data_IF_787877341000
#
_entry.id   IF_787877341000
#
_cell.length_a   1.000
_cell.length_b   1.000
_cell.length_c   1.000
_cell.angle_alpha   90.00
_cell.angle_beta   90.00
_cell.angle_gamma   90.00
#
_symmetry.space_group_name_H-M   'P 1'
#
loop_
_entity.id
_entity.type
_entity.pdbx_description
1 polymer ?
#
# COMPACT_ATOMS: atom_id res chain seq x y z
N UNK A 1 -3.45 3.04 -17.08
CA UNK A 1 -3.52 3.21 -15.53
C UNK A 1 -3.14 1.69 -14.71
N UNK A 2 -3.44 0.73 -15.31
CA UNK A 2 -2.96 -0.66 -14.71
C UNK A 2 -1.80 -1.23 -14.97
N UNK A 3 -1.84 -0.90 -16.48
CA UNK A 3 0.06 -1.46 -17.04
C UNK A 3 0.69 -0.88 -16.52
N UNK A 4 0.99 0.52 -15.79
CA UNK A 4 1.80 0.81 -15.03
C UNK A 4 2.12 0.43 -13.71
N UNK A 5 0.85 0.29 -13.05
CA UNK A 5 1.15 -0.44 -11.51
C UNK A 5 1.65 -1.80 -11.98
N UNK A 6 1.27 -2.58 -12.88
CA UNK A 6 2.21 -3.60 -13.44
C UNK A 6 3.10 -3.56 -13.11
N UNK A 7 4.16 -3.01 -14.04
CA UNK A 7 5.65 -2.79 -14.23
C UNK A 7 6.17 -2.57 -12.99
N UNK A 8 5.56 -1.37 -11.90
CA UNK A 8 5.77 -1.18 -10.65
C UNK A 8 6.38 -2.47 -10.28
N UNK A 9 5.09 -3.19 -9.89
CA UNK A 9 4.98 -4.55 -9.30
C UNK A 9 6.01 -6.04 -9.80
N UNK A 10 5.79 -6.02 -11.31
CA UNK A 10 6.85 -7.06 -11.78
C UNK A 10 8.40 -6.54 -11.55
N UNK A 11 8.49 -5.36 -11.38
CA UNK A 11 9.95 -4.55 -11.24
C UNK A 11 10.64 -4.60 -9.95
N UNK A 12 9.31 -5.02 -9.23
CA UNK A 12 10.27 -4.62 -7.66
C UNK A 12 10.06 -3.31 -6.90
N UNK A 13 9.61 -2.22 -7.66
CA UNK A 13 10.01 -0.89 -7.55
C UNK A 13 8.70 -0.17 -6.13
N UNK A 14 9.27 0.29 -5.60
CA UNK A 14 8.17 0.55 -4.09
C UNK A 14 7.03 1.10 -5.02
N UNK A 15 5.53 0.93 -4.03
CA UNK A 15 4.18 1.06 -4.46
C UNK A 15 3.60 1.89 -2.38
N UNK A 16 3.28 2.56 -3.28
CA UNK A 16 1.78 3.23 -2.09
C UNK A 16 0.95 3.24 -2.10
N UNK A 17 -0.10 3.04 -1.93
CA UNK A 17 -1.52 3.47 -2.12
C UNK A 17 -2.27 3.32 -0.92
N UNK A 18 -3.64 4.17 -0.47
CA UNK A 18 -4.24 4.42 0.58
C UNK A 18 -5.38 4.39 0.62
N UNK A 19 -6.70 3.92 1.41
CA UNK A 19 -8.13 4.12 0.71
C UNK A 19 -8.53 3.13 -0.40
N UNK A 20 -9.01 3.74 -1.29
CA UNK A 20 -9.34 2.81 -2.26
C UNK A 20 -8.63 2.77 -3.50
N UNK A 21 -7.58 3.20 -3.40
CA UNK A 21 -6.13 2.81 -4.03
C UNK A 21 -5.48 1.57 -4.25
N UNK A 22 -5.93 0.40 -3.26
CA UNK A 22 -5.93 -0.63 -3.51
C UNK A 22 -6.84 -1.36 -4.31
N UNK A 23 -7.84 -0.97 -4.69
CA UNK A 23 -8.71 -1.54 -5.73
C UNK A 23 -7.67 -1.67 -7.39
N UNK A 24 -7.30 -0.48 -7.79
CA UNK A 24 -6.15 -0.58 -8.85
C UNK A 24 -5.04 -1.49 -8.28
N UNK A 25 -4.47 -1.77 -7.63
CA UNK A 25 -3.88 -2.77 -7.23
C UNK A 25 -4.58 -4.71 -7.13
N UNK A 26 -5.64 -4.34 -6.87
CA UNK A 26 -6.45 -5.78 -7.07
C UNK A 26 -6.53 -6.00 -8.73
N UNK A 27 -6.92 -5.18 -9.24
CA UNK A 27 -7.31 -4.87 -10.78
C UNK A 27 -6.04 -5.23 -11.31
N UNK A 28 -4.79 -4.81 -11.01
CA UNK A 28 -3.59 -5.12 -11.87
C UNK A 28 -2.85 -6.18 -11.50
N UNK A 29 -3.78 -7.29 -10.92
CA UNK A 29 -3.15 -8.42 -10.33
C UNK A 29 -2.16 -8.35 -9.29
N UNK A 30 -1.54 -6.91 -8.77
CA UNK A 30 -0.43 -6.47 -8.11
C UNK A 30 -0.41 -7.26 -6.47
N UNK A 31 -1.76 -7.72 -5.89
CA UNK A 31 -1.45 -7.73 -4.67
C UNK A 31 -1.70 -9.66 -4.12
N UNK A 32 -1.26 -10.03 -4.81
CA UNK A 32 -0.96 -12.14 -4.70
C UNK A 32 -0.16 -12.31 -4.09
N UNK A 33 -0.64 -12.89 -3.08
CA UNK A 33 0.59 -13.05 -1.47
C UNK A 33 1.15 -11.71 -1.00
N UNK A 34 0.29 -10.98 -1.33
CA UNK A 34 0.82 -9.64 -0.55
C UNK A 34 0.17 -9.70 0.49
N UNK A 35 0.75 -8.67 2.03
CA UNK A 35 0.09 -8.29 2.45
C UNK A 35 -0.64 -7.08 2.68
N UNK A 36 -1.43 -6.35 2.91
CA UNK A 36 -1.98 -4.82 2.92
C UNK A 36 -3.25 -4.59 3.58
N UNK A 37 -3.24 -2.89 3.39
CA UNK A 37 -4.71 -2.76 3.95
C UNK A 37 -5.56 -1.64 2.90
N UNK A 38 -6.15 -1.37 3.49
CA UNK A 38 -7.20 -0.33 2.09
C UNK A 38 -8.50 0.05 3.19
N UNK A 39 -9.17 0.75 2.66
CA UNK A 39 -10.35 1.52 2.86
C UNK A 39 -10.73 0.06 2.96
N UNK A 40 -11.90 0.18 4.37
CA UNK A 40 -12.72 -1.27 4.55
C UNK A 40 -13.29 -2.42 3.62
N UNK A 41 -14.10 -1.51 2.85
CA UNK A 41 -14.63 -1.47 1.69
C UNK A 41 -14.41 -2.47 0.58
N UNK A 42 -13.04 -2.07 0.58
CA UNK A 42 -11.81 -3.18 -0.58
C UNK A 42 -11.62 -3.94 -0.20
N UNK A 43 -12.03 -4.66 0.90
CA UNK A 43 -11.45 -5.91 2.10
C UNK A 43 -11.59 -7.40 0.79
N UNK A 44 -12.82 -7.57 0.53
CA UNK A 44 -12.98 -8.45 0.05
C UNK A 44 -12.90 -8.94 -1.58
N UNK A 45 -12.90 -7.58 -1.67
CA UNK A 45 -11.87 -7.20 -3.52
C UNK A 45 -10.45 -7.67 -3.65
N UNK A 46 -9.67 -7.48 -2.87
CA UNK A 46 -8.66 -7.45 -2.32
C UNK A 46 -7.92 -9.26 -1.88
N UNK A 47 -9.23 -9.53 -1.06
CA UNK A 47 -8.71 -10.89 -0.55
C UNK A 47 -9.61 -11.78 -1.95
N UNK A 48 -10.37 -11.38 -3.09
CA UNK A 48 -10.65 -12.38 -3.96
C UNK A 48 -9.30 -12.28 -4.84
N UNK A 49 -8.77 -11.18 -4.94
CA UNK A 49 -7.21 -10.70 -5.51
C UNK A 49 -5.94 -11.80 -5.15
N UNK A 50 -6.00 -12.43 -3.91
CA UNK A 50 -5.24 -12.87 -3.06
C UNK A 50 -4.17 -12.39 -2.51
N UNK A 51 -4.97 -11.29 -2.00
CA UNK A 51 -4.01 -10.42 -0.74
C UNK A 51 -4.27 -10.92 0.67
N UNK A 52 -3.59 -10.94 1.73
CA UNK A 52 -4.00 -10.83 3.13
C UNK A 52 -4.00 -9.77 3.62
N UNK A 53 -5.42 -8.99 3.59
CA UNK A 53 -6.12 -8.16 4.21
C UNK A 53 -5.87 -8.24 6.01
N UNK A 54 -5.00 -6.74 6.11
CA UNK A 54 -4.74 -7.09 7.75
C UNK A 54 -5.85 -5.30 8.09
N UNK A 55 -6.74 -5.82 8.94
CA UNK A 55 -6.97 -4.73 9.87
C UNK A 55 -6.23 -4.41 10.87
N UNK A 56 -6.40 -2.42 10.31
CA UNK A 56 -6.10 -1.58 10.95
C UNK A 56 -6.32 -0.30 11.53
N UNK A 57 -6.10 0.49 12.36
CA UNK A 57 -7.09 1.47 12.85
C UNK A 57 -6.68 2.45 11.40
N UNK A 58 -7.63 3.62 11.14
CA UNK A 58 -7.31 4.23 10.32
C UNK A 58 -6.03 5.19 10.10
N UNK A 59 -5.52 5.54 10.90
CA UNK A 59 -4.00 5.89 11.49
C UNK A 59 -2.76 5.02 11.17
N UNK A 60 -2.86 3.83 11.19
CA UNK A 60 -1.98 2.78 10.66
C UNK A 60 -1.71 2.37 9.45
N UNK A 61 -0.68 1.98 8.86
CA UNK A 61 -0.10 1.32 8.19
C UNK A 61 0.21 0.01 8.04
N UNK A 62 0.19 -0.76 6.46
CA UNK A 62 1.23 -2.16 6.70
C UNK A 62 2.08 -2.01 5.44
N UNK A 63 3.15 -2.39 5.61
CA UNK A 63 4.11 -2.18 5.33
C UNK A 63 4.58 -3.84 4.61
N UNK A 64 4.95 -4.15 3.44
CA UNK A 64 5.38 -5.52 2.52
C UNK A 64 6.43 -5.25 2.03
N UNK A 65 7.07 -5.48 2.45
CA UNK A 65 8.57 -5.52 1.36
C UNK A 65 8.38 -3.90 0.93
N UNK A 66 8.42 -3.66 -0.23
CA UNK A 66 7.98 -2.13 -1.26
C UNK A 66 6.45 -2.22 -1.59
N UNK A 67 5.57 -2.51 -0.58
CA UNK A 67 4.18 -2.38 -0.94
C UNK A 67 3.99 -1.79 0.34
N UNK A 68 3.03 -0.47 0.42
CA UNK A 68 3.42 0.78 1.81
C UNK A 68 1.53 0.86 1.60
N UNK A 69 0.80 0.17 2.04
CA UNK A 69 -0.83 0.53 2.06
C UNK A 69 -1.18 1.11 3.78
N UNK A 70 -2.20 1.98 3.56
CA UNK A 70 -2.94 2.43 4.48
C UNK A 70 -4.25 2.87 4.28
N UNK A 71 -5.73 2.38 5.51
CA UNK A 71 -6.93 2.21 5.01
C UNK A 71 -7.25 3.87 4.74
N UNK A 72 -7.10 5.14 5.43
CA UNK A 72 -7.36 6.20 5.30
C UNK A 72 -6.13 7.21 5.56
N UNK A 73 -7.04 8.72 5.30
CA UNK A 73 -6.71 9.74 5.21
C UNK A 73 -6.08 10.08 6.64
N UNK A 74 -6.66 9.64 7.95
CA UNK A 74 -5.40 10.23 8.95
C UNK A 74 -4.25 8.92 9.05
N UNK A 75 -4.32 8.31 8.06
CA UNK A 75 -2.60 7.80 8.12
C UNK A 75 -1.70 8.06 6.97
N UNK A 76 -1.73 9.25 6.82
CA UNK A 76 -1.42 9.91 5.84
C UNK A 76 0.11 9.93 6.09
N UNK A 77 0.34 10.91 7.34
CA UNK A 77 1.66 11.34 8.31
C UNK A 77 2.47 9.93 7.83
N UNK A 78 2.10 8.55 8.95
CA UNK A 78 2.94 7.06 8.68
C UNK A 78 2.95 6.47 7.75
N UNK A 79 2.22 7.03 6.65
CA UNK A 79 1.60 6.20 5.23
C UNK A 79 3.07 6.79 4.39
N UNK A 80 2.99 8.28 4.65
CA UNK A 80 4.76 8.81 3.92
C UNK A 80 5.06 8.83 4.56
N UNK A 81 5.88 8.43 5.78
CA UNK A 81 7.07 7.92 6.54
C UNK A 81 7.49 6.72 5.94
N UNK A 82 6.54 6.31 5.90
CA UNK A 82 6.97 4.74 5.67
C UNK A 82 7.58 4.59 4.31
N UNK A 83 6.53 5.07 3.40
CA UNK A 83 7.39 5.21 1.93
C UNK A 83 8.54 6.11 1.65
N UNK A 84 8.71 6.93 2.57
CA UNK A 84 10.12 7.52 2.29
C UNK A 84 11.13 6.74 3.00
N UNK A 85 10.72 5.94 4.06
CA UNK A 85 11.70 4.60 4.52
C UNK A 85 12.19 4.13 3.43
N UNK A 86 11.10 3.27 2.77
CA UNK A 86 10.97 2.39 1.22
C UNK A 86 11.80 2.50 0.55
N UNK A 87 11.59 4.08 0.75
CA UNK A 87 12.51 4.59 -1.22
C UNK A 87 13.96 4.71 -1.07
N UNK A 88 14.02 4.32 0.54
CA UNK A 88 15.55 4.53 0.85
C UNK A 88 16.08 5.95 1.51
N UNK A 89 15.07 7.12 1.61
CA UNK A 89 15.42 8.23 2.06
C UNK A 89 15.10 8.55 4.10
N UNK A 90 15.68 8.96 4.32
CA UNK A 90 15.18 9.56 5.20
C UNK A 90 15.63 10.89 5.56
N UNK A 91 13.90 11.53 6.68
CA UNK A 91 13.57 12.62 6.77
C UNK A 91 14.76 13.32 8.00
N UNK A 92 15.51 14.58 7.64
CA UNK A 92 15.92 15.22 8.16
C UNK A 92 15.08 16.15 8.87
N UNK A 93 15.37 15.96 10.17
CA UNK A 93 14.58 17.09 11.55
C UNK A 93 15.92 17.81 12.07
N UNK A 94 15.73 19.04 11.52
CA UNK A 94 16.44 20.36 11.94
C UNK A 94 16.48 20.34 14.02
N UNK A 95 17.72 20.02 14.33
CA UNK A 95 17.47 20.41 15.93
C UNK A 95 17.80 21.88 16.04
#
# INVERSE_FOLDING_TARGET
MLEIVRYFAEAGRPIACICHGVQLLSAAGALKGRRCTGYPACGPEASLAGAEMVEVAPTEVVVDGNLVTSPAWPGHPKWLAAFVDVLGYRLAVPK
#
